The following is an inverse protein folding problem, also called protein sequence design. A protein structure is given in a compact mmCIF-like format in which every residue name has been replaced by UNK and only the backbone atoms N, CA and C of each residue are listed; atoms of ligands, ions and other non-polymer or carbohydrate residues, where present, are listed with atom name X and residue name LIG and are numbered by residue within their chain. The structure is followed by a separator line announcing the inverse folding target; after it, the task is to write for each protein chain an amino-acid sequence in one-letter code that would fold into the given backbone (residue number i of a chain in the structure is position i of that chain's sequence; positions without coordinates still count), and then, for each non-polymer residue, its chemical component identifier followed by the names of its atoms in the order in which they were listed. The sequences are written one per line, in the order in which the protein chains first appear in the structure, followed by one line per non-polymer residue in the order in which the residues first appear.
data_IF_524041363116
#
_entry.id   IF_524041363116
#
_cell.length_a   1.000
_cell.length_b   1.000
_cell.length_c   1.000
_cell.angle_alpha   90.00
_cell.angle_beta   90.00
_cell.angle_gamma   90.00
#
_symmetry.space_group_name_H-M   'P 1'
#
loop_
_entity.id
_entity.type
_entity.pdbx_description
1 polymer ?
#
# COMPACT_ATOMS: atom_id res chain seq x y z
N UNK A 1 8.17 -24.50 -0.06
CA UNK A 1 7.98 -22.75 0.03
C UNK A 1 7.35 -21.87 -1.30
N UNK A 2 5.96 -21.74 -1.90
CA UNK A 2 6.21 -21.14 -2.86
C UNK A 2 6.33 -19.53 -2.36
N UNK A 3 6.99 -18.95 -2.50
CA UNK A 3 7.18 -17.30 -2.45
C UNK A 3 5.97 -17.10 -3.20
N UNK A 4 4.96 -16.93 -3.22
CA UNK A 4 4.11 -15.97 -3.78
C UNK A 4 4.42 -14.56 -3.88
N UNK A 5 4.56 -14.28 -5.00
CA UNK A 5 4.68 -12.86 -5.62
C UNK A 5 3.28 -12.27 -5.36
N UNK A 6 3.31 -11.12 -4.73
CA UNK A 6 2.11 -10.29 -4.45
C UNK A 6 2.11 -9.87 -5.77
N UNK A 7 0.03 -9.45 -5.91
CA UNK A 7 -0.15 -9.46 -7.00
C UNK A 7 -0.10 -8.02 -7.16
N UNK A 8 0.30 -7.48 -8.23
CA UNK A 8 0.90 -6.13 -8.83
C UNK A 8 -0.54 -5.84 -9.16
N UNK A 9 -0.79 -4.75 -8.81
CA UNK A 9 -2.15 -3.81 -9.22
C UNK A 9 -1.60 -2.97 -10.16
N UNK A 10 -2.36 -2.72 -11.45
CA UNK A 10 -1.74 -1.97 -12.50
C UNK A 10 -1.83 -0.56 -12.19
N UNK A 11 -0.53 -0.24 -12.22
CA UNK A 11 -0.78 1.55 -11.83
C UNK A 11 -1.64 2.49 -11.39
N UNK A 12 -1.74 2.69 -10.10
CA UNK A 12 -3.10 3.76 -9.21
C UNK A 12 -2.51 5.18 -9.91
N UNK A 13 -3.31 5.85 -10.72
CA UNK A 13 -2.95 7.13 -11.25
C UNK A 13 -3.74 7.65 -9.81
N UNK A 14 -3.35 8.32 -8.61
CA UNK A 14 -3.85 8.86 -8.07
C UNK A 14 -3.55 10.48 -8.28
N UNK A 15 -4.53 11.70 -8.83
CA UNK A 15 -4.39 13.11 -8.63
C UNK A 15 -3.86 13.41 -7.50
N UNK A 16 -3.05 13.79 -7.02
CA UNK A 16 -2.99 14.56 -5.59
C UNK A 16 -3.40 15.90 -5.48
N UNK A 17 -4.38 17.05 -5.57
CA UNK A 17 -4.94 18.37 -6.20
C UNK A 17 -3.34 18.86 -6.05
N UNK A 18 -2.43 19.40 -6.80
CA UNK A 18 -2.19 20.58 -6.86
C UNK A 18 -1.24 20.97 -8.59
N UNK A 19 -1.90 21.45 -9.55
CA UNK A 19 -1.15 21.63 -10.46
C UNK A 19 -0.94 20.34 -11.61
N UNK A 20 -1.59 20.89 -12.75
CA UNK A 20 -1.88 19.45 -13.81
C UNK A 20 -0.21 19.40 -14.58
N UNK A 21 0.56 18.51 -13.38
CA UNK A 21 1.59 17.78 -14.11
C UNK A 21 2.35 17.11 -13.03
N UNK A 22 1.93 16.55 -11.71
CA UNK A 22 3.05 15.81 -10.86
C UNK A 22 1.89 15.02 -10.30
N UNK A 23 2.54 13.92 -11.32
CA UNK A 23 2.18 12.14 -11.23
C UNK A 23 2.93 11.75 -10.02
N UNK A 24 2.25 11.21 -8.58
CA UNK A 24 3.24 10.07 -8.24
C UNK A 24 3.99 8.64 -8.94
N UNK A 25 5.05 8.84 -8.34
CA UNK A 25 5.91 7.36 -9.03
C UNK A 25 5.38 6.76 -7.95
N UNK A 26 4.90 5.25 -8.61
CA UNK A 26 4.58 4.41 -7.36
C UNK A 26 5.43 3.07 -7.69
N UNK A 27 6.15 2.63 -6.55
CA UNK A 27 7.28 1.72 -6.63
C UNK A 27 6.13 0.24 -6.97
N UNK A 28 5.31 0.27 -6.16
CA UNK A 28 4.69 -1.23 -5.28
C UNK A 28 3.05 -0.93 -5.00
N UNK A 29 2.27 -1.71 -4.96
CA UNK A 29 1.18 -1.77 -4.30
C UNK A 29 1.04 -3.27 -3.59
N UNK A 30 0.66 -3.52 -2.46
CA UNK A 30 -0.19 -4.57 -2.09
C UNK A 30 -1.61 -4.29 -0.58
N UNK A 31 -2.18 -5.28 -1.74
CA UNK A 31 -3.60 -5.25 -1.22
C UNK A 31 -3.52 -5.33 0.49
N UNK A 32 -4.47 -5.27 1.46
CA UNK A 32 -4.84 -5.81 2.71
C UNK A 32 -6.23 -6.27 2.37
N UNK A 33 -6.23 -7.58 2.71
CA UNK A 33 -7.73 -8.09 2.66
C UNK A 33 -8.16 -8.88 3.64
N UNK A 34 -8.76 -9.21 4.21
CA UNK A 34 -9.34 -9.98 5.61
C UNK A 34 -10.20 -11.49 4.63
N UNK A 35 -10.04 -11.49 3.22
CA UNK A 35 -11.06 -12.55 2.23
C UNK A 35 -10.21 -13.28 2.43
N UNK A 36 -10.52 -14.66 1.94
CA UNK A 36 -9.81 -15.38 1.67
C UNK A 36 -8.98 -15.87 0.26
N UNK A 37 -9.00 -14.17 -0.17
CA UNK A 37 -8.09 -14.36 -1.68
C UNK A 37 -6.05 -14.58 -1.60
N UNK A 38 -5.96 -14.64 -0.31
CA UNK A 38 -4.49 -14.94 -0.34
C UNK A 38 -3.49 -13.74 -0.07
N UNK A 39 -4.59 -12.20 -0.01
CA UNK A 39 -3.67 -11.11 0.62
C UNK A 39 -3.42 -11.16 1.62
N UNK A 40 -2.07 -10.14 2.21
CA UNK A 40 -1.96 -10.24 3.52
C UNK A 40 -2.93 -9.73 3.93
N UNK A 41 -3.65 -9.92 5.62
CA UNK A 41 -4.76 -10.08 6.57
C UNK A 41 -4.30 -8.68 7.22
N UNK A 42 -3.19 -8.08 7.44
CA UNK A 42 -2.86 -7.35 8.65
C UNK A 42 -1.84 -5.80 7.57
N UNK A 43 -2.15 -4.82 8.11
CA UNK A 43 -1.78 -3.82 7.72
C UNK A 43 -0.09 -3.62 8.15
N UNK A 44 0.35 -4.39 9.18
CA UNK A 44 1.68 -4.74 9.67
C UNK A 44 2.11 -5.61 8.54
N UNK A 45 1.77 -6.81 8.27
CA UNK A 45 2.45 -7.78 6.92
C UNK A 45 2.75 -7.03 5.88
N UNK A 46 1.31 -6.33 5.50
CA UNK A 46 1.79 -5.78 3.58
C UNK A 46 2.82 -4.40 4.12
N UNK A 47 2.94 -3.37 5.05
CA UNK A 47 4.10 -2.41 4.96
C UNK A 47 5.36 -3.47 5.06
N UNK A 48 5.64 -4.55 5.52
CA UNK A 48 7.01 -5.53 5.35
C UNK A 48 7.52 -5.72 4.31
N UNK A 49 6.85 -5.54 3.31
CA UNK A 49 6.91 -5.82 2.15
C UNK A 49 7.55 -4.97 1.63
N UNK A 50 7.59 -3.45 2.02
CA UNK A 50 7.88 -2.24 1.44
C UNK A 50 9.62 -2.22 1.89
N UNK A 51 10.34 -1.89 1.00
CA UNK A 51 12.07 -1.80 1.40
C UNK A 51 12.41 -0.60 2.33
N UNK A 52 13.30 -1.00 3.01
CA UNK A 52 13.83 -0.52 3.98
C UNK A 52 14.70 0.93 3.46
N UNK A 53 14.62 2.02 3.55
CA UNK A 53 15.55 3.54 3.39
C UNK A 53 14.82 3.60 1.97
N UNK A 54 13.72 3.46 1.00
CA UNK A 54 13.84 3.84 -0.50
C UNK A 54 14.33 5.35 -0.63
N UNK A 55 14.92 5.53 -1.79
CA UNK A 55 14.97 6.94 -2.43
C UNK A 55 13.91 7.36 -2.49
N UNK A 56 13.86 9.08 -2.81
CA UNK A 56 12.74 9.74 -3.11
C UNK A 56 12.27 9.43 -4.65
N UNK A 57 13.29 9.46 -5.40
CA UNK A 57 12.55 8.88 -6.62
C UNK A 57 12.45 7.50 -7.14
N UNK A 58 12.80 6.61 -6.20
CA UNK A 58 12.09 4.99 -6.45
C UNK A 58 10.62 5.41 -5.90
N UNK A 59 10.31 6.50 -6.04
CA UNK A 59 8.82 6.66 -5.66
C UNK A 59 7.90 5.55 -4.51
N UNK A 60 6.74 5.80 -4.10
CA UNK A 60 6.00 5.41 -3.08
C UNK A 60 5.26 3.99 -3.27
N UNK A 61 5.65 3.23 -1.86
CA UNK A 61 4.99 2.05 -1.77
C UNK A 61 3.46 2.37 -1.30
N UNK A 62 2.93 1.50 -2.28
CA UNK A 62 1.63 1.71 -1.38
C UNK A 62 0.64 0.28 -0.79
N UNK A 63 0.24 0.47 0.43
CA UNK A 63 -0.86 -0.22 1.39
C UNK A 63 -2.03 -0.08 0.64
N UNK A 64 -3.19 -0.59 0.08
CA UNK A 64 -3.99 -0.50 -0.01
C UNK A 64 -5.08 -1.47 0.81
N UNK A 65 -5.86 -0.93 1.69
CA UNK A 65 -6.59 -1.43 2.61
C UNK A 65 -8.34 -1.70 1.90
N UNK A 66 -8.47 -2.75 1.73
CA UNK A 66 -9.80 -3.44 0.84
C UNK A 66 -10.89 -2.53 2.44
N UNK A 67 -12.49 -2.38 2.24
CA UNK A 67 -13.41 -2.53 3.42
C UNK A 67 -13.34 -3.35 4.03
N UNK A 68 -13.56 -3.11 5.58
CA UNK A 68 -13.35 -3.99 6.39
C UNK A 68 -13.01 -3.28 7.75
N UNK A 69 -13.04 -4.12 8.99
CA UNK A 69 -12.42 -3.68 10.32
C UNK A 69 -11.45 -4.24 10.86
N UNK A 70 -9.83 -3.49 10.85
CA UNK A 70 -8.88 -3.89 11.33
C UNK A 70 -8.64 -3.32 12.50
N UNK A 71 -8.54 -4.59 13.60
CA UNK A 71 -8.17 -3.95 14.79
C UNK A 71 -6.92 -4.13 14.93
N UNK A 72 -6.27 -3.69 15.30
CA UNK A 72 -4.53 -3.54 15.11
C UNK A 72 -4.51 -1.96 15.61
N UNK A 73 -3.02 -2.30 16.35
CA UNK A 73 -1.73 -1.44 16.81
C UNK A 73 -0.67 -1.13 15.31
N UNK A 74 -0.98 -0.41 14.89
CA UNK A 74 0.43 -0.51 13.84
C UNK A 74 1.28 0.70 13.98
N UNK A 75 2.74 -0.19 14.16
CA UNK A 75 3.97 0.67 14.43
C UNK A 75 4.91 0.52 13.63
N UNK A 76 4.81 1.86 12.42
CA UNK A 76 5.98 2.16 11.40
C UNK A 76 7.04 2.73 11.73
N UNK A 77 8.27 1.89 11.35
CA UNK A 77 9.62 2.38 12.03
C UNK A 77 10.10 3.41 11.11
N UNK A 78 11.36 3.95 11.38
CA UNK A 78 11.60 5.50 10.44
C UNK A 78 12.13 5.03 9.53
N UNK A 79 12.61 3.48 9.29
CA UNK A 79 13.52 3.09 8.06
C UNK A 79 12.39 3.21 7.15
N UNK A 80 11.32 2.60 7.40
CA UNK A 80 10.14 2.75 6.38
C UNK A 80 9.55 4.03 5.40
N UNK A 81 10.35 4.74 4.38
CA UNK A 81 10.10 5.68 3.99
C UNK A 81 9.27 5.74 2.67
N UNK A 82 8.33 6.90 2.24
CA UNK A 82 7.86 6.61 1.21
C UNK A 82 6.55 5.61 1.56
N UNK A 83 6.06 5.37 2.36
CA UNK A 83 5.04 4.89 2.79
C UNK A 83 3.42 5.56 2.16
N UNK A 84 3.11 5.07 1.70
CA UNK A 84 1.66 5.29 1.47
C UNK A 84 0.49 4.45 2.08
N UNK A 85 -0.42 4.85 3.25
CA UNK A 85 -2.09 4.23 3.03
C UNK A 85 -3.06 4.90 2.59
N UNK A 86 -4.26 3.83 1.21
CA UNK A 86 -4.66 4.11 0.79
C UNK A 86 -6.24 3.16 1.43
N UNK A 87 -7.13 3.84 1.73
CA UNK A 87 -8.46 3.02 2.68
C UNK A 87 -9.29 3.00 1.23
N UNK A 88 -10.26 1.76 1.05
CA UNK A 88 -11.04 1.86 -0.02
C UNK A 88 -12.19 3.31 0.22
N UNK A 89 -11.92 3.38 1.45
CA UNK A 89 -13.39 4.64 1.38
C UNK A 89 -14.35 4.45 2.19
N UNK A 90 -15.41 5.74 2.50
CA UNK A 90 -16.51 5.81 3.08
C UNK A 90 -17.22 5.89 1.82
N UNK A 91 -18.40 5.02 1.66
CA UNK A 91 -19.62 5.14 0.57
C UNK A 91 -19.23 5.05 -0.57
N UNK A 92 -18.49 3.09 -1.12
CA UNK A 92 -18.36 3.15 -2.13
C UNK A 92 -19.63 1.75 -2.31
N UNK A 93 -20.60 2.17 -1.46
CA UNK A 93 -21.03 0.70 -2.26
C UNK A 93 -22.56 1.74 -3.01
#
# INVERSE_FOLDING_TARGET
MVNKEPTMVSQLLAPIGHGVGEQLVISNIVVVSQDSSGNPTTITDAYNFAPNNSASLAGYFVVYVTAGVYKEYVNIPKNKKYLVMIGYGINQQ
#
